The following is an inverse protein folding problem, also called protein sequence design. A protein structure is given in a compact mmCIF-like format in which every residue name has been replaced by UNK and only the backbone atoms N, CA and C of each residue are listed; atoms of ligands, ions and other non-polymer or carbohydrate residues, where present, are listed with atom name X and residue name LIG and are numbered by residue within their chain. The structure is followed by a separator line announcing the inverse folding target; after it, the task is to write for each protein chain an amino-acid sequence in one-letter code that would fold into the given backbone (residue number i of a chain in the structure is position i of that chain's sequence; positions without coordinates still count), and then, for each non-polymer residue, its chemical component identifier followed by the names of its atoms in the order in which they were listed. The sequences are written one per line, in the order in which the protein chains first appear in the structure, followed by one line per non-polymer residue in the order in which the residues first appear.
data_IF_584559585578
#
_entry.id   IF_584559585578
#
_cell.length_a   1.000
_cell.length_b   1.000
_cell.length_c   1.000
_cell.angle_alpha   90.00
_cell.angle_beta   90.00
_cell.angle_gamma   90.00
#
_symmetry.space_group_name_H-M   'P 1'
#
loop_
_entity.id
_entity.type
_entity.pdbx_description
1 polymer ?
#
# COMPACT_ATOMS: atom_id res chain seq x y z
N UNK A 1 -5.45 8.11 -15.90
CA UNK A 1 -5.33 7.84 -14.17
C UNK A 1 -5.78 6.39 -13.34
N UNK A 2 -4.87 6.09 -12.80
CA UNK A 2 -5.05 5.01 -12.47
C UNK A 2 -5.49 4.62 -11.01
N UNK A 3 -6.17 4.55 -10.31
CA UNK A 3 -6.14 3.67 -9.21
C UNK A 3 -5.42 2.77 -8.39
N UNK A 4 -4.28 3.21 -7.28
CA UNK A 4 -3.51 1.85 -6.71
C UNK A 4 -3.78 1.36 -5.99
N UNK A 5 -3.50 0.03 -5.41
CA UNK A 5 -3.30 -0.55 -4.22
C UNK A 5 -1.98 -0.96 -3.88
N UNK A 6 -1.13 -0.17 -2.74
CA UNK A 6 0.24 -0.88 -2.75
C UNK A 6 0.74 -1.06 -1.60
N UNK A 7 0.73 -2.59 -1.05
CA UNK A 7 0.68 -2.72 0.62
C UNK A 7 1.75 -3.41 0.31
N UNK A 8 2.73 -3.02 1.58
CA UNK A 8 4.22 -3.43 1.98
C UNK A 8 4.50 -4.17 3.35
N UNK A 9 4.71 -4.89 3.91
CA UNK A 9 4.85 -5.20 5.30
C UNK A 9 5.88 -4.43 5.73
N UNK A 10 6.33 -4.44 7.17
CA UNK A 10 6.64 -3.07 8.14
C UNK A 10 8.10 -3.41 8.27
N UNK A 11 8.88 -4.81 7.63
CA UNK A 11 10.03 -4.75 7.78
C UNK A 11 11.05 -4.24 6.89
N UNK A 12 10.27 -4.12 5.51
CA UNK A 12 10.99 -3.26 4.22
C UNK A 12 9.92 -2.25 4.31
N UNK A 13 9.25 -1.74 4.82
CA UNK A 13 8.42 -0.23 4.83
C UNK A 13 9.35 1.05 4.55
N UNK A 14 10.50 1.07 5.17
CA UNK A 14 11.76 2.08 5.49
C UNK A 14 12.25 2.01 4.03
N UNK A 15 12.53 0.92 3.13
CA UNK A 15 13.55 0.45 2.15
C UNK A 15 12.34 1.25 0.64
N UNK A 16 11.12 0.41 0.94
CA UNK A 16 9.99 0.59 0.12
C UNK A 16 9.64 2.48 -0.08
N UNK A 17 9.71 2.88 0.73
CA UNK A 17 9.29 4.18 0.90
C UNK A 17 10.67 5.11 0.31
N UNK A 18 12.33 4.73 0.78
CA UNK A 18 13.00 5.49 0.02
C UNK A 18 12.99 4.93 -1.45
N UNK A 19 12.77 3.84 -2.25
CA UNK A 19 12.59 3.92 -3.37
C UNK A 19 11.30 4.44 -3.90
N UNK A 20 10.44 4.77 -3.39
CA UNK A 20 9.07 5.42 -3.70
C UNK A 20 9.30 6.99 -3.84
N UNK A 21 10.11 7.53 -3.08
CA UNK A 21 10.27 8.77 -3.34
C UNK A 21 11.27 9.34 -4.36
N UNK A 22 12.15 7.92 -4.68
CA UNK A 22 12.27 8.56 -5.91
C UNK A 22 12.07 8.57 -7.20
N UNK A 23 10.68 8.05 -7.35
CA UNK A 23 10.14 7.85 -8.83
C UNK A 23 8.53 8.57 -8.79
N UNK A 24 8.18 8.67 -7.19
CA UNK A 24 6.85 9.13 -7.09
C UNK A 24 6.67 11.05 -6.03
N UNK A 25 8.21 11.18 -6.12
CA UNK A 25 8.36 12.28 -5.34
C UNK A 25 8.50 11.88 -4.02
N UNK A 26 9.16 13.11 -2.95
CA UNK A 26 8.99 13.18 -1.71
C UNK A 26 7.63 13.15 -0.87
N UNK A 27 6.61 13.46 -1.14
CA UNK A 27 5.55 12.76 -0.72
C UNK A 27 4.85 11.72 -0.57
N UNK A 28 5.71 10.60 -1.27
CA UNK A 28 5.90 9.39 -1.60
C UNK A 28 5.87 8.61 0.06
N UNK A 29 6.83 9.26 0.69
CA UNK A 29 7.44 8.94 1.91
C UNK A 29 6.40 9.07 3.08
N UNK A 30 5.77 9.64 2.99
CA UNK A 30 4.44 10.18 4.21
C UNK A 30 3.00 9.26 3.71
N UNK A 31 2.97 9.23 2.61
CA UNK A 31 1.53 8.43 2.07
C UNK A 31 1.25 7.28 2.49
N UNK A 32 2.13 6.20 2.86
CA UNK A 32 1.99 4.90 3.26
C UNK A 32 1.35 5.33 4.84
N UNK A 33 0.28 4.77 5.48
CA UNK A 33 -0.32 4.23 6.62
C UNK A 33 -0.79 2.98 7.29
N UNK A 34 -0.71 2.88 8.28
CA UNK A 34 -0.96 1.74 9.07
C UNK A 34 -1.96 1.14 8.36
N UNK A 35 -2.28 -0.04 7.78
CA UNK A 35 -2.93 -0.99 6.97
C UNK A 35 -3.48 -2.39 7.88
N UNK A 36 -2.90 -2.82 8.38
CA UNK A 36 -2.90 -3.74 9.29
C UNK A 36 -2.28 -4.72 9.63
N UNK A 37 -2.77 -5.80 10.82
CA UNK A 37 -1.99 -6.50 11.56
C UNK A 37 -2.84 -8.30 11.76
N UNK A 38 -2.34 -9.29 11.66
CA UNK A 38 -3.12 -10.50 12.06
C UNK A 38 -4.09 -10.07 13.26
N UNK A 39 -4.08 -9.56 14.21
CA UNK A 39 -4.95 -9.27 15.55
C UNK A 39 -5.98 -8.05 15.24
N UNK A 40 -5.62 -7.15 14.34
CA UNK A 40 -6.23 -5.63 13.93
C UNK A 40 -5.51 -4.64 14.98
N UNK A 41 -4.87 -5.13 15.95
CA UNK A 41 -4.42 -4.09 16.74
C UNK A 41 -2.52 -3.83 16.30
N UNK A 42 -1.91 -2.58 17.13
CA UNK A 42 -0.67 -2.11 17.22
C UNK A 42 0.01 -3.38 17.56
N UNK A 43 1.30 -3.28 17.45
CA UNK A 43 2.01 -2.57 16.05
C UNK A 43 1.65 -3.17 14.40
N UNK A 44 1.34 -2.59 13.64
CA UNK A 44 0.93 -2.58 12.29
C UNK A 44 2.07 -4.09 11.45
N UNK A 45 1.79 -4.54 11.01
CA UNK A 45 2.72 -5.59 10.24
C UNK A 45 2.79 -5.23 8.85
N UNK A 46 1.42 -4.54 8.63
CA UNK A 46 1.68 -3.98 7.28
C UNK A 46 0.98 -2.31 7.13
N UNK A 47 1.46 -2.36 5.92
CA UNK A 47 1.03 -0.19 5.77
C UNK A 47 0.76 -0.66 4.21
N UNK A 48 0.09 0.44 3.69
CA UNK A 48 -0.91 0.67 2.53
C UNK A 48 -0.76 2.06 1.81
N UNK A 49 -0.35 2.37 0.72
CA UNK A 49 -0.58 3.08 0.27
C UNK A 49 -1.68 3.61 -0.99
N UNK A 50 -2.91 3.74 -0.64
CA UNK A 50 -3.83 4.14 -1.89
C UNK A 50 -4.43 5.07 -2.26
N UNK A 51 -4.07 5.40 -3.78
CA UNK A 51 -3.93 6.67 -4.47
C UNK A 51 -4.49 6.64 -6.17
N UNK A 52 -4.62 8.06 -6.15
CA UNK A 52 -4.72 8.26 -8.30
C UNK A 52 -3.31 8.30 -9.12
N UNK A 53 -2.60 7.73 -9.60
CA UNK A 53 -1.86 7.98 -10.28
C UNK A 53 -1.85 8.02 -12.20
N UNK A 54 -0.91 8.89 -12.44
CA UNK A 54 -0.44 8.83 -13.73
C UNK A 54 0.00 7.53 -15.06
N UNK A 55 -0.32 7.69 -15.68
CA UNK A 55 0.66 6.44 -16.29
C UNK A 55 1.82 6.21 -16.24
N UNK A 56 2.75 7.22 -15.99
CA UNK A 56 3.83 7.58 -16.15
C UNK A 56 4.37 6.09 -14.68
N UNK A 57 3.99 7.05 -13.79
CA UNK A 57 4.32 6.91 -12.08
C UNK A 57 3.41 5.16 -11.98
N UNK A 58 2.47 4.62 -12.59
CA UNK A 58 2.12 3.60 -12.53
C UNK A 58 3.40 2.76 -13.03
N UNK A 59 3.71 3.09 -14.34
CA UNK A 59 4.85 2.05 -14.52
C UNK A 59 6.46 2.10 -14.17
N UNK A 60 6.72 3.31 -13.28
CA UNK A 60 7.48 3.50 -12.43
C UNK A 60 7.62 2.30 -11.14
N UNK A 61 6.60 2.61 -10.60
CA UNK A 61 5.63 2.00 -9.29
C UNK A 61 6.01 0.11 -9.85
N UNK A 62 5.39 0.13 -11.18
CA UNK A 62 5.78 -1.78 -11.46
C UNK A 62 7.45 -1.87 -11.40
N UNK A 63 8.33 -1.17 -12.10
CA UNK A 63 9.42 -1.38 -12.40
C UNK A 63 9.96 -1.83 -11.09
N UNK A 64 9.82 -1.16 -9.54
CA UNK A 64 9.88 -1.18 -8.80
C UNK A 64 9.48 -2.78 -7.86
N UNK A 65 8.32 -3.37 -8.66
CA UNK A 65 8.14 -4.97 -7.95
C UNK A 65 9.21 -5.89 -7.45
N UNK A 66 10.33 -6.13 -8.79
CA UNK A 66 11.43 -6.77 -8.72
C UNK A 66 11.90 -6.92 -7.63
N UNK A 67 12.25 -5.64 -6.97
CA UNK A 67 12.88 -4.96 -5.60
C UNK A 67 12.52 -5.34 -4.55
N UNK A 68 10.73 -5.71 -4.62
CA UNK A 68 10.07 -5.59 -3.35
C UNK A 68 8.58 -6.54 -3.80
N UNK A 69 9.66 -8.01 -3.59
CA UNK A 69 8.59 -9.39 -4.20
C UNK A 69 7.20 -9.67 -3.19
N UNK A 70 7.52 -9.06 -1.84
CA UNK A 70 6.58 -8.88 -0.63
C UNK A 70 5.81 -8.13 -0.56
N UNK A 71 5.85 -6.93 -1.77
CA UNK A 71 5.11 -5.88 -2.02
C UNK A 71 3.97 -6.18 -2.29
N UNK A 72 2.26 -5.75 -2.63
CA UNK A 72 1.25 -6.12 -3.54
C UNK A 72 1.34 -5.09 -3.96
N UNK A 73 1.12 -4.95 -5.21
CA UNK A 73 0.81 -3.44 -5.82
C UNK A 73 -0.29 -4.00 -6.93
N UNK A 74 -1.51 -3.41 -6.80
CA UNK A 74 -2.74 -3.64 -7.76
C UNK A 74 -3.39 -2.45 -7.95
N UNK A 75 -4.42 -2.48 -9.60
CA UNK A 75 -5.30 -1.77 -9.69
C UNK A 75 -6.39 -2.09 -9.81
N UNK A 76 -7.29 -0.93 -9.11
CA UNK A 76 -8.33 -0.93 -8.73
C UNK A 76 -9.47 -0.40 -9.19
N UNK A 77 -10.63 -0.27 -9.73
CA UNK A 77 -11.91 0.54 -10.30
C UNK A 77 -12.47 0.75 -8.83
N UNK A 78 -12.75 1.61 -8.25
CA UNK A 78 -13.08 2.12 -7.14
C UNK A 78 -14.72 2.01 -7.14
N UNK A 79 -15.17 2.72 -8.65
CA UNK A 79 -16.47 2.40 -8.49
C UNK A 79 -17.20 0.80 -8.37
N UNK A 80 -16.48 0.18 -9.15
CA UNK A 80 -16.87 -1.54 -9.14
C UNK A 80 -16.54 -2.65 -7.63
N UNK A 81 -15.34 -1.99 -7.34
CA UNK A 81 -14.79 -2.64 -6.55
C UNK A 81 -14.47 -1.52 -4.92
N UNK A 82 -15.23 -1.29 -4.44
CA UNK A 82 -14.76 -0.25 -3.08
C UNK A 82 -14.77 -0.84 -2.03
N UNK A 83 -15.07 -2.06 -2.15
CA UNK A 83 -14.28 -3.01 -1.04
C UNK A 83 -12.71 -3.78 -1.15
N UNK A 84 -12.49 -3.85 -2.18
CA UNK A 84 -11.16 -4.00 -2.65
C UNK A 84 -10.03 -4.48 -1.79
N UNK A 85 -9.67 -3.08 -1.33
CA UNK A 85 -8.41 -2.71 -0.19
C UNK A 85 -8.74 -4.02 1.22
N UNK A 86 -9.94 -3.70 1.95
CA UNK A 86 -10.45 -4.95 2.71
C UNK A 86 -10.47 -5.96 2.34
N UNK A 87 -10.43 -6.76 0.92
CA UNK A 87 -10.60 -7.76 0.73
C UNK A 87 -9.54 -8.09 0.70
N UNK A 88 -8.27 -7.40 -0.11
CA UNK A 88 -6.57 -7.86 -0.03
C UNK A 88 -6.35 -8.01 1.57
N UNK A 89 -6.19 -7.21 2.24
CA UNK A 89 -6.31 -7.48 3.64
C UNK A 89 -6.65 -8.48 4.05
N UNK A 90 -7.81 -8.89 3.87
CA UNK A 90 -8.05 -10.14 4.69
C UNK A 90 -7.81 -11.22 3.93
N UNK A 91 -7.68 -11.43 2.75
CA UNK A 91 -6.87 -12.43 2.14
C UNK A 91 -5.86 -12.67 2.27
N UNK A 92 -4.98 -11.49 2.72
CA UNK A 92 -3.53 -12.11 3.57
C UNK A 92 -3.88 -12.11 5.09
N UNK A 93 -4.93 -12.64 5.75
CA UNK A 93 -4.54 -13.20 6.82
C UNK A 93 -5.01 -11.86 8.06
N UNK A 94 -4.52 -11.00 7.56
CA UNK A 94 -4.72 -9.19 8.18
C UNK A 94 -5.81 -8.79 8.46
N UNK A 95 -6.36 -8.21 9.53
CA UNK A 95 -7.50 -7.27 10.00
C UNK A 95 -6.81 -6.18 9.99
N UNK A 96 -8.21 -4.92 9.67
CA UNK A 96 -7.38 -3.50 10.03
C UNK A 96 -7.41 -3.07 11.24
N UNK A 97 -6.34 -2.48 10.76
CA UNK A 97 -5.95 -1.74 12.32
C UNK A 97 -7.37 -0.94 13.25
N UNK A 98 -7.67 -1.33 14.49
CA UNK A 98 -8.78 -0.65 15.27
C UNK A 98 -7.69 0.91 15.41
N UNK A 99 -7.73 1.53 14.74
CA UNK A 99 -7.57 3.00 15.00
C UNK A 99 -8.76 4.18 16.12
N UNK A 100 -8.20 4.00 17.32
CA UNK A 100 -9.24 4.71 17.99
C UNK A 100 -8.43 6.21 17.47
N UNK A 101 -9.26 6.74 16.10
CA UNK A 101 -9.30 7.56 16.03
C UNK A 101 -10.19 8.69 17.10
N UNK A 102 -9.45 9.86 17.90
CA UNK A 102 -10.63 10.96 18.48
C UNK A 102 -11.58 11.33 17.65
#
# INVERSE_FOLDING_TARGET
MTRLLIIIPADILRAARTAAAGVLGDSALAEFVPAGSPTGEMPATHWWLAGVFTVEEVARVQMLQPDFPDAVILSYDLAQEAGKPLEILTGMGLQPLKLNLP
#
